data_IF_853024628034
#
_entry.id   IF_853024628034
#
_cell.length_a   1.000
_cell.length_b   1.000
_cell.length_c   1.000
_cell.angle_alpha   90.00
_cell.angle_beta   90.00
_cell.angle_gamma   90.00
#
_symmetry.space_group_name_H-M   'P 1'
#
loop_
_entity.id
_entity.type
_entity.pdbx_description
1 polymer ?
#
# COMPACT_ATOMS: atom_id res chain seq x y z
N UNK A 1 1.67 26.63 -14.13
CA UNK A 1 2.51 25.66 -14.08
C UNK A 1 2.48 24.99 -12.64
N UNK A 2 2.61 23.69 -12.60
CA UNK A 2 2.89 22.92 -11.47
C UNK A 2 4.26 22.89 -10.49
N UNK A 3 4.62 23.16 -9.75
CA UNK A 3 6.00 23.10 -9.21
C UNK A 3 5.96 22.21 -8.03
N UNK A 4 6.65 21.48 -8.14
CA UNK A 4 6.63 20.29 -6.89
C UNK A 4 7.96 19.88 -6.81
N UNK A 5 8.64 20.11 -5.50
CA UNK A 5 10.01 19.76 -4.61
C UNK A 5 10.09 18.11 -4.54
N UNK A 6 9.37 17.29 -4.36
CA UNK A 6 8.83 16.01 -4.45
C UNK A 6 9.60 14.91 -5.86
N UNK A 7 10.62 14.08 -5.52
CA UNK A 7 10.97 13.60 -6.59
C UNK A 7 10.12 12.64 -7.41
N UNK A 8 9.11 11.92 -6.50
CA UNK A 8 8.40 11.20 -6.50
C UNK A 8 7.18 12.00 -7.58
N UNK A 9 6.78 12.59 -7.26
CA UNK A 9 5.38 13.62 -8.22
C UNK A 9 5.77 14.46 -9.39
N UNK A 10 7.10 14.83 -9.12
CA UNK A 10 7.86 15.17 -10.43
C UNK A 10 7.96 14.84 -11.77
N UNK A 11 7.78 13.61 -12.03
CA UNK A 11 7.56 12.77 -13.69
C UNK A 11 6.32 13.00 -13.88
N UNK A 12 5.23 12.62 -13.08
CA UNK A 12 3.56 13.25 -13.21
C UNK A 12 3.63 14.54 -13.37
N UNK A 13 4.04 15.21 -12.66
CA UNK A 13 3.67 16.63 -12.87
C UNK A 13 4.19 17.29 -13.64
N UNK A 14 5.23 16.90 -14.74
CA UNK A 14 6.06 17.38 -15.98
C UNK A 14 5.39 17.05 -17.00
N UNK A 15 4.41 15.60 -16.81
CA UNK A 15 3.32 15.83 -18.61
C UNK A 15 2.54 16.51 -18.28
N UNK A 16 2.06 17.28 -17.12
CA UNK A 16 0.55 17.82 -17.40
C UNK A 16 1.49 19.11 -17.47
N UNK A 17 2.45 19.44 -17.50
CA UNK A 17 3.19 20.86 -17.60
C UNK A 17 3.57 20.75 -19.58
N UNK A 18 4.23 19.74 -19.71
CA UNK A 18 4.72 19.46 -20.93
C UNK A 18 3.14 19.25 -22.01
N UNK A 19 2.34 19.14 -21.38
CA UNK A 19 0.67 19.01 -21.93
C UNK A 19 0.40 20.67 -22.01
N UNK A 20 0.56 21.35 -21.19
CA UNK A 20 0.04 22.71 -20.90
C UNK A 20 0.85 23.33 -21.73
N UNK A 21 2.14 23.66 -22.17
CA UNK A 21 3.08 24.06 -22.91
C UNK A 21 2.91 23.66 -24.82
N UNK A 22 2.38 22.39 -24.78
CA UNK A 22 2.51 21.97 -26.26
C UNK A 22 1.07 22.55 -26.48
N UNK A 23 0.17 22.62 -25.89
CA UNK A 23 -1.59 22.57 -26.05
C UNK A 23 -1.67 21.38 -26.88
N UNK A 24 -0.96 20.15 -26.69
CA UNK A 24 -1.34 18.62 -27.59
C UNK A 24 -0.64 17.24 -26.67
N UNK A 25 -2.35 16.70 -25.95
CA UNK A 25 -2.06 15.81 -25.02
C UNK A 25 -1.54 14.75 -25.80
N UNK A 26 -1.64 14.62 -26.96
CA UNK A 26 -1.09 13.09 -27.68
C UNK A 26 0.46 13.40 -28.10
N UNK A 27 0.85 14.52 -27.90
CA UNK A 27 2.16 14.37 -28.53
C UNK A 27 2.73 14.79 -27.44
N UNK A 28 2.74 15.29 -26.31
CA UNK A 28 3.04 15.04 -24.77
C UNK A 28 3.55 13.56 -24.31
N UNK A 29 1.95 13.12 -24.45
CA UNK A 29 2.17 11.51 -23.94
C UNK A 29 3.16 10.66 -24.84
N UNK A 30 3.52 10.85 -26.01
CA UNK A 30 4.32 10.37 -26.88
C UNK A 30 5.66 10.72 -26.54
N UNK A 31 6.25 11.91 -26.46
CA UNK A 31 7.33 12.21 -26.06
C UNK A 31 7.75 11.64 -24.86
N UNK A 32 6.99 11.26 -23.48
CA UNK A 32 6.87 11.34 -22.38
C UNK A 32 6.76 9.72 -22.24
N UNK A 33 6.53 8.67 -23.13
CA UNK A 33 6.20 7.18 -23.19
C UNK A 33 4.74 6.60 -22.23
N UNK A 34 4.52 7.56 -21.87
CA UNK A 34 2.86 7.69 -21.02
C UNK A 34 1.52 7.46 -22.31
N UNK A 35 1.00 6.11 -21.66
CA UNK A 35 -0.28 6.55 -22.20
C UNK A 35 -1.40 7.56 -22.19
N UNK A 36 -2.08 7.73 -22.67
CA UNK A 36 -3.25 8.82 -23.16
C UNK A 36 -4.17 8.89 -22.08
N UNK A 37 -4.61 7.31 -21.73
CA UNK A 37 -5.35 7.17 -20.21
C UNK A 37 -4.48 7.08 -19.40
N UNK A 38 -3.55 7.15 -18.94
CA UNK A 38 -2.87 7.83 -17.38
C UNK A 38 -3.02 9.36 -17.58
N UNK A 39 -2.76 9.66 -18.69
CA UNK A 39 -3.07 11.47 -18.76
C UNK A 39 -4.03 11.76 -17.98
N UNK A 40 -5.22 11.55 -18.39
CA UNK A 40 -6.31 11.50 -18.12
C UNK A 40 -6.65 11.43 -16.71
N UNK A 41 -6.43 10.00 -15.94
CA UNK A 41 -6.29 9.82 -14.71
C UNK A 41 -5.59 10.89 -13.43
N UNK A 42 -4.54 11.22 -14.36
CA UNK A 42 -3.49 12.08 -13.91
C UNK A 42 -4.02 13.71 -13.74
N UNK A 43 -5.06 13.82 -14.60
CA UNK A 43 -5.95 15.18 -14.59
C UNK A 43 -6.80 15.33 -13.64
N UNK A 44 -8.08 14.02 -13.46
CA UNK A 44 -8.83 13.94 -12.56
C UNK A 44 -8.09 14.09 -11.03
N UNK A 45 -7.34 12.88 -10.92
CA UNK A 45 -6.73 13.28 -9.13
C UNK A 45 -5.87 15.01 -9.29
N UNK A 46 -5.33 15.17 -10.24
CA UNK A 46 -5.05 16.70 -10.09
C UNK A 46 -6.50 17.76 -9.84
N UNK A 47 -7.77 17.58 -10.39
CA UNK A 47 -8.89 18.42 -10.24
C UNK A 47 -9.43 18.34 -8.98
N UNK A 48 -9.59 16.60 -8.68
CA UNK A 48 -10.37 16.40 -7.54
C UNK A 48 -9.09 16.89 -5.94
N UNK A 49 -8.35 16.51 -5.81
CA UNK A 49 -6.78 16.12 -4.52
C UNK A 49 -5.65 17.29 -4.99
N UNK A 50 -6.11 17.75 -5.81
CA UNK A 50 -4.54 19.16 -5.96
C UNK A 50 -3.32 17.67 -6.46
N UNK A 51 -1.87 18.51 -6.40
CA UNK A 51 -0.83 17.52 -6.34
C UNK A 51 -0.64 16.32 -5.59
N UNK A 52 -1.12 16.82 -4.41
CA UNK A 52 -1.11 15.65 -3.93
C UNK A 52 -1.51 14.60 -3.72
N UNK A 53 -3.03 14.70 -4.40
CA UNK A 53 -3.37 13.68 -5.07
C UNK A 53 -2.40 12.41 -6.28
N UNK A 54 -1.40 13.07 -6.40
CA UNK A 54 -0.39 12.36 -7.89
C UNK A 54 0.10 11.25 -6.95
N UNK A 55 0.41 11.75 -5.37
CA UNK A 55 1.35 10.64 -4.20
C UNK A 55 0.25 9.56 -4.40
N UNK A 56 1.07 8.42 -4.56
CA UNK A 56 0.85 7.18 -4.84
C UNK A 56 -0.71 6.80 -3.44
N UNK A 57 -1.78 6.47 -4.14
CA UNK A 57 -2.51 5.77 -3.29
C UNK A 57 -2.16 4.10 -3.34
N UNK A 58 -2.26 3.94 -2.13
CA UNK A 58 -1.92 2.56 -1.69
C UNK A 58 -2.54 1.51 -2.88
N UNK A 59 -1.58 0.88 -3.36
CA UNK A 59 -2.40 0.16 -3.99
C UNK A 59 -2.96 -1.42 -3.68
N UNK A 60 -2.96 -1.80 -2.62
CA UNK A 60 -3.46 -2.75 -1.91
C UNK A 60 -4.42 -2.40 -0.37
N UNK A 61 -6.09 -2.15 -0.92
CA UNK A 61 -7.21 -2.14 0.21
C UNK A 61 -7.01 -3.51 0.50
N UNK A 62 -6.67 -3.61 2.24
CA UNK A 62 -7.40 -5.35 2.88
C UNK A 62 -8.83 -5.63 2.18
N UNK A 63 -8.57 -6.98 1.66
CA UNK A 63 -9.52 -7.75 1.25
C UNK A 63 -11.05 -7.51 2.41
N UNK A 64 -11.96 -7.37 2.81
CA UNK A 64 -12.56 -7.32 3.97
C UNK A 64 -13.36 -8.82 4.22
N UNK A 65 -13.46 -9.75 3.34
CA UNK A 65 -13.69 -11.29 3.27
C UNK A 65 -13.08 -12.37 3.74
N UNK A 66 -11.97 -11.60 3.86
CA UNK A 66 -10.45 -12.43 4.52
C UNK A 66 -10.09 -11.99 5.70
N UNK A 67 -11.19 -10.84 6.42
CA UNK A 67 -11.08 -10.38 7.66
C UNK A 67 -10.90 -11.29 8.63
N UNK A 68 -9.51 -11.68 9.26
CA UNK A 68 -10.06 -12.83 10.52
C UNK A 68 -10.56 -12.25 11.74
N UNK A 69 -10.76 -12.68 12.89
CA UNK A 69 -12.17 -12.25 14.13
C UNK A 69 -10.30 -11.58 14.47
N UNK A 70 -11.05 -10.55 15.34
CA UNK A 70 -10.32 -9.80 16.29
C UNK A 70 -9.37 -10.66 17.38
N UNK A 71 -10.53 -11.37 17.83
CA UNK A 71 -9.80 -11.88 19.27
C UNK A 71 -8.58 -12.92 18.56
N UNK A 72 -8.41 -13.78 17.27
CA UNK A 72 -7.63 -14.32 16.72
C UNK A 72 -6.40 -13.44 16.27
N UNK A 73 -6.91 -12.39 15.68
CA UNK A 73 -5.63 -11.22 15.26
C UNK A 73 -5.16 -10.43 16.38
N UNK A 74 -5.52 -10.87 17.72
CA UNK A 74 -4.56 -9.85 18.56
C UNK A 74 -3.91 -11.09 18.95
N UNK A 75 -4.71 -12.75 19.59
CA UNK A 75 -3.71 -13.84 19.94
C UNK A 75 -2.41 -14.14 18.88
N UNK A 76 -3.08 -14.05 18.10
CA UNK A 76 -1.45 -13.98 17.05
C UNK A 76 -0.49 -12.60 17.20
N UNK A 77 -0.85 -11.48 17.25
CA UNK A 77 -0.07 -10.55 17.43
C UNK A 77 0.67 -10.34 18.78
N UNK A 78 -0.16 -10.94 20.02
CA UNK A 78 0.37 -11.27 21.16
C UNK A 78 1.45 -12.23 21.26
N UNK A 79 1.26 -13.55 21.21
CA UNK A 79 1.65 -14.24 20.65
C UNK A 79 3.74 -13.85 19.87
N UNK A 80 3.18 -13.20 18.87
CA UNK A 80 4.64 -12.58 17.80
C UNK A 80 5.24 -11.77 18.56
N UNK A 81 4.69 -10.58 19.06
CA UNK A 81 5.69 -9.91 20.06
C UNK A 81 6.30 -10.67 21.31
N UNK A 82 5.94 -11.71 22.09
CA UNK A 82 6.30 -12.35 23.16
C UNK A 82 7.43 -13.44 22.22
N UNK A 83 7.12 -13.91 21.08
CA UNK A 83 8.30 -15.15 20.85
C UNK A 83 8.27 -14.28 19.30
N UNK A 84 9.34 -13.62 19.10
CA UNK A 84 10.11 -13.18 17.70
C UNK A 84 10.82 -14.39 16.81
N UNK A 85 10.96 -15.24 17.22
CA UNK A 85 11.69 -16.24 16.77
C UNK A 85 11.27 -17.23 16.48
N UNK A 86 9.66 -17.32 16.56
CA UNK A 86 8.94 -18.45 16.07
C UNK A 86 8.37 -17.96 15.01
N UNK A 87 8.78 -18.67 14.00
CA UNK A 87 7.79 -18.90 12.68
C UNK A 87 6.48 -19.44 12.74
N UNK A 88 5.66 -19.26 11.51
CA UNK A 88 4.27 -19.14 11.18
C UNK A 88 3.62 -20.73 11.86
N UNK A 89 4.52 -21.62 11.48
CA UNK A 89 4.25 -23.37 11.67
C UNK A 89 4.41 -23.09 13.39
N UNK A 90 5.14 -22.35 13.95
CA UNK A 90 5.62 -23.29 15.29
C UNK A 90 4.02 -22.10 16.07
N UNK A 91 4.03 -20.48 15.46
CA UNK A 91 3.16 -20.01 15.80
C UNK A 91 1.25 -20.45 16.02
N UNK A 92 1.42 -21.30 14.80
CA UNK A 92 -0.10 -22.16 14.36
C UNK A 92 -0.04 -23.12 15.43
N UNK A 93 1.14 -23.76 15.59
CA UNK A 93 0.71 -24.94 17.06
C UNK A 93 0.84 -24.48 18.28
N UNK A 94 1.36 -23.56 18.63
CA UNK A 94 1.10 -22.95 19.90
C UNK A 94 -0.19 -22.52 20.48
N UNK A 95 -0.35 -21.48 19.23
CA UNK A 95 -1.97 -20.95 19.01
C UNK A 95 -2.90 -22.36 19.19
N UNK A 96 -2.81 -23.22 18.75
CA UNK A 96 -3.90 -24.46 18.82
C UNK A 96 -3.70 -25.43 20.10
N UNK A 97 -2.71 -25.20 20.76
CA UNK A 97 -2.97 -25.71 22.24
C UNK A 97 -3.35 -24.70 23.04
N UNK A 98 -3.40 -23.26 22.71
CA UNK A 98 -4.40 -22.64 23.81
C UNK A 98 -5.80 -22.22 23.18
N UNK A 99 -6.30 -23.05 22.51
CA UNK A 99 -7.19 -23.26 21.62
C UNK A 99 -8.13 -22.43 20.67
N UNK A 100 -7.01 -21.60 19.97
CA UNK A 100 -6.94 -20.94 18.80
C UNK A 100 -6.40 -21.69 17.08
N UNK A 101 -7.60 -21.62 16.79
CA UNK A 101 -7.18 -22.24 14.86
C UNK A 101 -6.74 -21.55 14.19
N UNK A 102 -5.63 -21.80 14.05
CA UNK A 102 -4.71 -20.68 13.10
C UNK A 102 -3.79 -21.68 12.10
N UNK A 103 -4.33 -21.19 10.67
CA UNK A 103 -3.37 -21.60 9.55
C UNK A 103 -2.43 -20.73 9.92
N UNK A 104 -1.09 -22.03 9.15
CA UNK A 104 0.15 -20.95 9.11
C UNK A 104 0.30 -20.08 8.42
N UNK A 105 -0.52 -20.16 6.66
CA UNK A 105 -0.60 -19.08 5.79
C UNK A 105 -1.46 -18.02 6.58
N UNK A 106 -2.27 -18.15 7.30
CA UNK A 106 -2.81 -17.00 8.07
C UNK A 106 -2.06 -16.05 9.03
N UNK A 107 -1.27 -17.14 9.85
CA UNK A 107 -0.24 -16.55 10.83
C UNK A 107 0.20 -15.93 10.00
N UNK A 108 0.94 -16.37 8.71
CA UNK A 108 2.06 -15.35 7.75
C UNK A 108 1.83 -14.11 7.17
N UNK A 109 0.09 -14.09 6.64
CA UNK A 109 -0.13 -13.09 5.99
C UNK A 109 -0.60 -12.33 7.51
N UNK A 110 -1.27 -12.59 8.52
CA UNK A 110 -1.16 -11.38 9.93
C UNK A 110 0.09 -11.18 9.78
N UNK A 111 1.60 -11.42 10.01
CA UNK A 111 2.85 -11.45 10.29
C UNK A 111 3.53 -10.29 9.16
N UNK A 112 2.79 -10.24 7.95
CA UNK A 112 3.45 -9.57 6.39
C UNK A 112 2.24 -8.18 6.33
N UNK A 113 1.02 -8.26 7.06
CA UNK A 113 -0.01 -7.61 6.63
C UNK A 113 0.44 -6.24 7.28
N UNK A 114 1.63 -5.26 7.80
CA UNK A 114 1.60 -4.34 8.72
C UNK A 114 2.18 -4.53 10.06
N UNK A 115 2.40 -5.79 10.75
CA UNK A 115 2.23 -5.91 11.74
C UNK A 115 4.30 -5.91 12.51
N UNK A 116 4.89 -5.72 10.81
CA UNK A 116 6.40 -5.42 11.08
C UNK A 116 6.33 -3.64 11.62
N UNK A 117 5.63 -2.90 11.11
CA UNK A 117 5.53 -1.67 11.51
C UNK A 117 4.75 -1.35 13.17
N UNK A 118 3.81 -2.27 13.71
CA UNK A 118 3.29 -2.57 14.86
C UNK A 118 4.18 -3.07 15.62
N UNK A 119 4.95 -4.15 15.72
CA UNK A 119 6.05 -4.75 16.61
C UNK A 119 7.05 -3.47 17.07
N UNK A 120 7.55 -3.13 15.57
CA UNK A 120 8.45 -1.88 16.10
C UNK A 120 8.17 -0.69 16.27
N UNK A 121 7.01 -0.41 17.10
CA UNK A 121 6.41 0.64 17.86
C UNK A 121 5.91 0.08 19.19
N UNK A 122 6.11 -1.29 19.25
CA UNK A 122 6.08 -1.85 20.72
C UNK A 122 7.30 -2.12 21.31
N UNK A 123 8.07 -1.99 21.05
CA UNK A 123 9.68 -2.53 21.19
C UNK A 123 10.36 -0.86 21.41
#
# INVERSE_FOLDING_TARGET
MFHTSNPIIKHKAGLLNLASELQNVSKACKIMGVSRDTFYRYQELVETDGLEGLINRERRVPNLKNRVNERTEQAVIGYAVDFPAHGQHRTSNELRKRGVFVSGSVASALFGCGTNLRISKAA
#
